data_IF_466545683173
#
_entry.id   IF_466545683173
#
_cell.length_a   1.000
_cell.length_b   1.000
_cell.length_c   1.000
_cell.angle_alpha   90.00
_cell.angle_beta   90.00
_cell.angle_gamma   90.00
#
_symmetry.space_group_name_H-M   'P 1'
#
loop_
_entity.id
_entity.type
_entity.pdbx_description
1 polymer ?
#
# COMPACT_ATOMS: atom_id res chain seq x y z
N UNK A 1 2.63 -10.92 -42.25
CA UNK A 1 3.14 -10.02 -41.28
C UNK A 1 2.01 -9.41 -41.02
N UNK A 2 1.00 -8.63 -41.64
CA UNK A 2 0.36 -7.64 -40.79
C UNK A 2 -0.55 -7.88 -40.05
N UNK A 3 -1.14 -9.40 -39.82
CA UNK A 3 -2.20 -9.95 -39.17
C UNK A 3 -1.46 -9.76 -37.84
N UNK A 4 -0.22 -10.43 -37.44
CA UNK A 4 0.65 -10.06 -36.27
C UNK A 4 0.38 -8.56 -35.61
N UNK A 5 0.98 -7.83 -36.39
CA UNK A 5 1.02 -6.73 -36.46
C UNK A 5 -0.29 -5.49 -35.64
N UNK A 6 -1.21 -6.11 -36.26
CA UNK A 6 -2.73 -5.58 -36.68
C UNK A 6 -2.91 -6.27 -35.02
N UNK A 7 -2.93 -7.45 -34.66
CA UNK A 7 -3.06 -8.37 -33.55
C UNK A 7 -2.75 -7.79 -32.21
N UNK A 8 -1.17 -7.06 -32.40
CA UNK A 8 -0.43 -6.66 -31.35
C UNK A 8 -1.02 -5.31 -30.87
N UNK A 9 -1.47 -4.46 -32.31
CA UNK A 9 -2.35 -3.02 -32.17
C UNK A 9 -3.16 -3.03 -31.54
N UNK A 10 -4.42 -4.24 -32.10
CA UNK A 10 -5.46 -4.15 -31.47
C UNK A 10 -5.41 -4.75 -29.87
N UNK A 11 -4.72 -5.27 -29.55
CA UNK A 11 -4.11 -6.02 -28.16
C UNK A 11 -4.02 -4.10 -27.45
N UNK A 12 -2.96 -3.84 -27.66
CA UNK A 12 -2.24 -2.45 -26.64
C UNK A 12 -3.91 -1.50 -27.59
N UNK A 13 -4.65 -1.28 -28.00
CA UNK A 13 -5.56 -0.06 -28.35
C UNK A 13 -6.69 -0.87 -27.32
N UNK A 14 -6.82 -2.26 -27.29
CA UNK A 14 -8.08 -3.11 -26.08
C UNK A 14 -7.88 -2.86 -24.31
N UNK A 15 -6.79 -3.34 -24.50
CA UNK A 15 -6.27 -3.17 -23.12
C UNK A 15 -5.65 -1.85 -22.36
N UNK A 16 -5.45 -0.95 -23.30
CA UNK A 16 -4.68 0.33 -23.07
C UNK A 16 -3.12 0.01 -22.31
N UNK A 17 -2.09 -1.30 -23.16
CA UNK A 17 -1.04 -1.75 -22.16
C UNK A 17 -0.12 -1.47 -23.32
N UNK A 18 1.31 -1.06 -22.55
CA UNK A 18 2.39 -0.99 -23.67
C UNK A 18 2.99 -2.08 -23.40
N UNK A 19 3.35 -2.12 -22.37
CA UNK A 19 4.00 -3.30 -20.91
C UNK A 19 3.01 -3.60 -20.30
N UNK A 20 2.86 -5.35 -20.27
CA UNK A 20 2.62 -5.55 -19.48
C UNK A 20 3.33 -6.11 -17.88
N UNK A 21 4.62 -6.46 -18.13
CA UNK A 21 5.61 -6.58 -17.93
C UNK A 21 6.01 -5.77 -16.75
N UNK A 22 6.14 -4.22 -17.62
CA UNK A 22 6.71 -3.06 -16.27
C UNK A 22 5.30 -3.32 -15.24
N UNK A 23 4.05 -3.34 -15.82
CA UNK A 23 2.72 -2.88 -15.07
C UNK A 23 2.69 -3.69 -13.75
N UNK A 24 3.08 -5.13 -13.97
CA UNK A 24 2.84 -5.91 -13.13
C UNK A 24 4.38 -5.86 -11.62
N UNK A 25 5.48 -5.30 -12.54
CA UNK A 25 6.25 -4.85 -10.97
C UNK A 25 5.48 -3.68 -10.55
N UNK A 26 5.13 -2.44 -11.13
CA UNK A 26 4.59 -1.53 -10.44
C UNK A 26 3.45 -1.96 -9.42
N UNK A 27 2.79 -2.69 -9.89
CA UNK A 27 1.39 -3.26 -9.54
C UNK A 27 1.78 -4.23 -7.79
N UNK A 28 3.38 -4.54 -8.47
CA UNK A 28 4.01 -5.38 -6.59
C UNK A 28 4.80 -4.65 -6.24
N UNK A 29 5.17 -3.60 -6.76
CA UNK A 29 5.76 -2.49 -5.58
C UNK A 29 5.04 -1.80 -4.64
N UNK A 30 3.67 -0.97 -5.64
CA UNK A 30 2.23 -0.58 -4.98
C UNK A 30 2.07 -1.84 -3.58
N UNK A 31 1.41 -2.63 -3.97
CA UNK A 31 1.14 -4.31 -2.51
C UNK A 31 2.19 -4.19 -2.04
N UNK A 32 3.12 -4.01 -2.41
CA UNK A 32 4.25 -4.56 -1.39
C UNK A 32 4.08 -2.92 -0.06
N UNK A 33 4.26 -1.69 -0.63
CA UNK A 33 3.84 -0.64 0.09
C UNK A 33 3.07 -0.44 1.28
N UNK A 34 1.61 -0.77 0.30
CA UNK A 34 0.03 -1.43 1.20
C UNK A 34 0.21 -2.06 1.98
N UNK A 35 0.93 -3.11 1.92
CA UNK A 35 1.21 -4.24 3.15
C UNK A 35 1.56 -3.93 4.38
N UNK A 36 2.93 -3.07 3.61
CA UNK A 36 3.90 -2.71 5.09
C UNK A 36 2.88 -1.54 5.96
N UNK A 37 2.06 -0.64 4.89
CA UNK A 37 1.57 0.38 5.77
C UNK A 37 0.14 -0.49 6.29
N UNK A 38 -0.73 -1.61 6.07
CA UNK A 38 -1.75 -2.45 6.59
C UNK A 38 -0.56 -2.93 7.86
N UNK A 39 0.14 -3.63 8.14
CA UNK A 39 1.27 -4.13 9.22
C UNK A 39 1.48 -2.74 10.43
N UNK A 40 1.89 -1.79 9.91
CA UNK A 40 2.05 -0.85 10.73
C UNK A 40 1.07 -0.37 11.53
N UNK A 41 -0.03 0.18 10.88
CA UNK A 41 -1.79 0.47 11.10
C UNK A 41 -2.20 -0.75 12.31
N UNK A 42 -2.14 -2.36 12.11
CA UNK A 42 -2.00 -3.13 12.69
C UNK A 42 -1.21 -3.24 14.32
N UNK A 43 -0.53 -2.65 14.12
CA UNK A 43 0.82 -2.63 15.07
C UNK A 43 -0.05 -1.26 15.51
N UNK A 44 -0.22 -0.37 15.54
CA UNK A 44 -0.33 1.12 15.93
C UNK A 44 -1.85 0.73 16.97
N UNK A 45 -2.73 0.08 15.97
CA UNK A 45 -4.26 -0.21 16.68
C UNK A 45 -3.87 -1.31 17.75
N UNK A 46 -3.12 -2.36 18.10
CA UNK A 46 -2.89 -3.36 19.40
C UNK A 46 -2.72 -2.04 20.02
N UNK A 47 -1.35 -1.47 19.75
CA UNK A 47 -0.91 -0.42 21.16
C UNK A 47 -2.34 0.39 21.55
N UNK A 48 -2.92 1.32 20.55
CA UNK A 48 -3.97 1.82 21.01
C UNK A 48 -5.03 0.76 22.01
N UNK A 49 -5.44 0.06 21.64
CA UNK A 49 -6.28 -1.31 22.08
C UNK A 49 -5.74 -1.53 23.48
N UNK A 50 -4.61 -1.68 23.39
CA UNK A 50 -3.71 -2.28 24.88
C UNK A 50 -3.88 -1.06 25.88
N UNK A 51 -3.52 0.13 25.24
CA UNK A 51 -3.69 1.42 26.17
C UNK A 51 -4.59 1.59 26.62
N UNK A 52 -6.17 1.83 26.14
CA UNK A 52 -7.56 1.99 26.06
C UNK A 52 -8.13 0.64 27.41
N UNK A 53 -7.33 -0.67 27.17
CA UNK A 53 -7.86 -1.39 28.20
C UNK A 53 -7.89 -1.28 29.65
N UNK A 54 -6.04 -0.91 29.82
CA UNK A 54 -5.23 -0.40 30.89
C UNK A 54 -6.49 0.90 31.35
N UNK A 55 -6.80 1.80 30.73
CA UNK A 55 -7.25 3.09 30.82
C UNK A 55 -8.97 2.91 31.18
N UNK A 56 -9.72 1.96 30.84
CA UNK A 56 -10.90 1.17 31.28
C UNK A 56 -10.71 0.42 32.67
N UNK A 57 -9.64 -0.25 32.90
CA UNK A 57 -9.57 -0.89 34.01
C UNK A 57 -9.29 0.14 35.25
N UNK A 58 -8.11 0.79 34.83
CA UNK A 58 -7.80 1.65 36.36
C UNK A 58 -9.20 2.69 36.43
N UNK A 59 -9.78 3.61 35.60
CA UNK A 59 -10.64 4.09 35.77
C UNK A 59 -12.14 3.28 36.47
N UNK A 60 -12.15 1.66 36.09
CA UNK A 60 -13.32 1.17 37.17
C UNK A 60 -12.76 1.06 38.60
N UNK A 61 -11.22 0.69 38.83
CA UNK A 61 -10.47 0.51 40.08
C UNK A 61 -10.93 1.63 41.01
N UNK A 62 -10.18 2.95 40.10
CA UNK A 62 -10.28 4.05 41.29
C UNK A 62 -11.00 5.18 40.60
N UNK A 63 -12.44 5.43 41.73
CA UNK A 63 -13.28 6.38 40.94
C UNK A 63 -12.90 7.63 41.35
N UNK A 64 -12.31 8.16 41.96
CA UNK A 64 -12.14 8.95 43.00
C UNK A 64 -10.94 9.97 42.17
N UNK A 65 -10.85 9.59 40.57
CA UNK A 65 -9.56 10.69 39.36
C UNK A 65 -8.67 10.35 39.73
N UNK A 66 -7.81 9.10 40.50
CA UNK A 66 -6.38 9.11 40.76
C UNK A 66 -5.63 8.03 39.77
N UNK A 67 -6.68 7.84 38.82
CA UNK A 67 -6.13 6.88 37.55
C UNK A 67 -4.94 7.69 36.88
N UNK A 68 -3.62 6.76 36.88
CA UNK A 68 -2.45 6.86 36.23
C UNK A 68 -2.02 6.43 35.31
N UNK A 69 -2.75 5.90 34.16
CA UNK A 69 -2.37 6.13 32.65
C UNK A 69 -1.31 6.52 32.28
N UNK A 70 -0.42 5.95 31.11
CA UNK A 70 -0.48 7.15 30.55
C UNK A 70 -0.86 7.76 29.51
N UNK A 71 -1.93 7.47 29.25
CA UNK A 71 -3.04 8.42 28.27
C UNK A 71 -3.83 9.49 29.09
N UNK A 72 -4.03 9.81 30.29
CA UNK A 72 -4.30 10.60 31.51
C UNK A 72 -2.80 11.15 31.53
N UNK A 73 -1.65 10.41 32.07
CA UNK A 73 -0.35 11.25 32.52
C UNK A 73 -0.23 11.93 31.09
N UNK A 74 -0.38 12.03 30.03
CA UNK A 74 0.04 12.45 28.75
C UNK A 74 -1.13 14.15 28.18
N UNK A 75 -2.19 14.08 29.20
CA UNK A 75 -3.28 15.07 28.86
C UNK A 75 -2.61 16.18 29.88
N UNK A 76 -2.78 17.35 29.15
CA UNK A 76 -2.16 18.40 29.79
C UNK A 76 -3.41 18.66 30.81
N UNK A 77 -4.72 18.83 30.41
CA UNK A 77 -5.84 19.24 31.49
C UNK A 77 -6.18 18.55 32.65
N UNK A 78 -6.31 17.04 32.26
CA UNK A 78 -6.10 15.91 33.84
C UNK A 78 -4.80 16.54 34.39
N UNK A 79 -3.96 16.19 33.85
CA UNK A 79 -2.77 17.03 35.09
C UNK A 79 -2.59 17.88 35.36
N UNK A 80 -3.60 19.29 35.12
CA UNK A 80 -3.60 20.45 35.87
C UNK A 80 -4.92 20.15 36.89
N UNK A 81 -5.74 19.62 36.69
CA UNK A 81 -6.33 19.45 37.53
C UNK A 81 -6.05 18.39 38.75
N UNK A 82 -5.14 17.17 38.58
CA UNK A 82 -4.55 16.71 39.40
C UNK A 82 -3.78 17.60 40.53
N UNK A 83 -2.93 18.55 39.91
CA UNK A 83 -2.24 19.66 40.44
C UNK A 83 -3.21 20.35 41.67
N UNK A 84 -3.98 20.88 40.77
CA UNK A 84 -5.44 21.60 41.60
C UNK A 84 -5.43 20.84 42.82
N UNK A 85 -6.22 19.84 42.58
CA UNK A 85 -6.44 18.36 43.81
C UNK A 85 -5.42 18.57 44.82
N UNK A 86 -4.34 18.06 44.12
CA UNK A 86 -2.70 18.08 45.33
C UNK A 86 -2.72 19.10 46.20
N UNK A 87 -2.95 20.20 45.52
CA UNK A 87 -2.64 22.02 45.71
C UNK A 87 -3.94 22.53 46.87
N UNK A 88 -5.05 21.81 46.72
CA UNK A 88 -6.35 21.69 48.20
C UNK A 88 -5.96 20.72 49.21
N UNK A 89 -5.57 19.22 48.69
CA UNK A 89 -5.08 18.36 50.09
C UNK A 89 -4.14 18.54 50.62
N UNK A 90 -3.10 19.41 50.48
CA UNK A 90 -2.15 19.94 50.78
C UNK A 90 -2.69 21.14 51.93
N UNK A 91 -3.56 22.20 51.16
CA UNK A 91 -3.98 23.08 52.29
C UNK A 91 -4.74 22.57 53.29
N UNK A 92 -5.81 21.27 52.94
CA UNK A 92 -6.90 20.76 53.99
C UNK A 92 -5.48 20.34 55.42
N UNK A 93 -4.41 19.60 55.04
CA UNK A 93 -3.63 18.62 55.57
C UNK A 93 -2.92 19.86 56.71
N UNK A 94 -2.61 21.34 55.81
CA UNK A 94 -2.07 22.18 56.81
C UNK A 94 -3.07 22.63 58.05
N UNK A 95 -4.18 23.12 57.67
CA UNK A 95 -5.40 23.40 58.21
C UNK A 95 -5.78 23.13 59.43
N UNK A 96 -5.77 21.29 58.71
CA UNK A 96 -6.69 20.53 60.03
C UNK A 96 -4.87 20.38 60.91
N UNK A 97 -4.40 20.49 60.62
CA UNK A 97 -2.78 20.47 61.71
C UNK A 97 -2.94 21.37 62.77
N UNK A 98 -3.51 22.71 62.40
CA UNK A 98 -3.29 24.21 62.98
C UNK A 98 -4.88 24.21 63.73
N UNK A 99 -6.38 23.63 63.26
CA UNK A 99 -7.43 24.01 63.61
C UNK A 99 -8.12 22.72 64.06
N UNK A 100 -9.42 22.63 64.94
CA UNK A 100 -10.19 21.23 64.79
C UNK A 100 -10.55 21.47 63.95
N UNK A 101 -10.93 19.63 63.33
CA UNK A 101 -11.67 19.33 62.33
C UNK A 101 -12.97 19.97 62.28
N UNK A 102 -13.68 20.60 61.26
CA UNK A 102 -14.58 21.17 61.24
C UNK A 102 -14.61 23.10 61.22
N UNK A 103 -13.81 23.37 61.41
CA UNK A 103 -13.02 25.37 60.79
C UNK A 103 -13.59 24.98 59.49
N UNK A 104 -14.48 26.81 59.37
CA UNK A 104 -14.93 27.36 58.44
C UNK A 104 -14.05 27.11 57.61
N UNK A 105 -12.46 27.26 57.41
CA UNK A 105 -11.45 27.40 56.26
C UNK A 105 -11.25 25.67 56.05
N UNK A 106 -11.31 24.87 56.37
CA UNK A 106 -11.26 23.67 56.44
C UNK A 106 -12.62 23.28 55.53
N UNK A 107 -13.73 23.72 55.77
CA UNK A 107 -15.11 22.88 55.16
C UNK A 107 -14.61 23.78 53.71
N UNK A 108 -14.76 24.70 53.38
CA UNK A 108 -14.39 25.97 51.94
C UNK A 108 -13.83 24.56 51.35
N UNK A 109 -12.50 24.46 51.85
CA UNK A 109 -10.85 23.70 50.99
C UNK A 109 -12.01 22.14 50.89
N UNK A 110 -12.50 21.96 51.44
CA UNK A 110 -13.42 20.40 51.65
C UNK A 110 -14.60 20.42 50.27
N UNK A 111 -14.99 21.71 50.14
CA UNK A 111 -16.01 21.75 49.03
C UNK A 111 -15.42 21.81 47.74
N UNK A 112 -14.58 23.07 47.84
CA UNK A 112 -13.21 22.73 46.97
C UNK A 112 -12.67 21.17 46.30
N UNK A 113 -12.64 20.70 47.00
CA UNK A 113 -11.88 19.27 46.46
C UNK A 113 -13.26 18.76 45.98
N UNK A 114 -14.19 18.40 46.35
CA UNK A 114 -15.71 17.73 46.10
C UNK A 114 -15.75 18.18 44.68
N UNK A 115 -15.63 19.40 44.83
CA UNK A 115 -16.45 20.50 43.37
C UNK A 115 -15.12 19.55 41.98
N UNK A 116 -13.85 19.54 42.75
CA UNK A 116 -12.23 18.99 41.54
C UNK A 116 -13.11 17.44 41.23
N UNK A 117 -13.25 16.73 42.15
CA UNK A 117 -13.12 15.19 41.79
C UNK A 117 -14.14 14.90 40.37
N UNK A 118 -15.54 15.53 40.37
CA UNK A 118 -16.08 15.55 39.50
C UNK A 118 -15.56 15.94 37.99
N UNK A 119 -14.73 16.70 38.00
CA UNK A 119 -14.72 17.58 36.96
C UNK A 119 -13.07 16.72 36.31
N UNK A 120 -12.62 16.12 36.99
CA UNK A 120 -11.47 15.01 37.07
C UNK A 120 -11.87 13.94 36.56
N UNK A 121 -12.90 13.37 36.91
CA UNK A 121 -13.81 12.10 36.32
C UNK A 121 -14.08 12.51 34.72
N UNK A 122 -14.58 13.93 34.68
CA UNK A 122 -15.27 14.25 33.46
C UNK A 122 -13.91 14.18 32.78
N UNK A 123 -13.17 14.63 32.78
CA UNK A 123 -11.91 14.60 32.00
C UNK A 123 -11.53 13.12 31.61
N UNK A 124 -11.20 12.78 32.45
CA UNK A 124 -10.76 11.30 32.21
C UNK A 124 -11.74 10.24 31.27
N UNK A 125 -13.21 10.96 31.57
CA UNK A 125 -13.86 9.95 29.81
C UNK A 125 -13.42 10.54 29.46
N UNK A 126 -13.55 12.01 28.92
CA UNK A 126 -13.29 12.79 28.40
C UNK A 126 -11.72 11.97 26.79
N UNK A 127 -10.69 11.62 27.99
CA UNK A 127 -9.39 11.11 27.29
C UNK A 127 -10.00 9.47 27.01
N UNK A 128 -11.03 9.11 27.85
CA UNK A 128 -10.95 7.67 27.48
C UNK A 128 -12.11 7.59 25.76
N UNK A 129 -13.17 8.71 25.68
CA UNK A 129 -13.39 8.70 24.53
C UNK A 129 -12.70 9.43 23.45
N UNK A 130 -11.81 9.30 23.21
CA UNK A 130 -10.73 10.57 22.41
C UNK A 130 -9.62 9.01 21.96
N UNK A 131 -9.19 8.53 23.00
CA UNK A 131 -8.80 6.91 22.59
C UNK A 131 -9.38 6.22 22.16
N UNK A 132 -10.85 6.08 22.65
CA UNK A 132 -12.04 4.96 21.42
C UNK A 132 -11.78 4.96 20.15
N UNK A 133 -11.86 6.72 19.72
CA UNK A 133 -11.88 7.47 18.45
C UNK A 133 -10.78 6.94 17.65
N UNK A 134 -9.69 6.91 18.32
CA UNK A 134 -7.86 7.17 17.38
C UNK A 134 -8.29 4.93 17.21
N UNK A 135 -9.26 4.49 18.32
CA UNK A 135 -9.15 2.86 17.55
C UNK A 135 -10.30 2.86 16.42
N UNK A 136 -11.07 3.53 16.61
CA UNK A 136 -11.89 3.49 15.63
C UNK A 136 -11.45 4.08 14.28
N UNK A 137 -10.37 5.35 14.34
CA UNK A 137 -9.86 5.45 13.22
C UNK A 137 -9.23 4.25 12.40
N UNK A 138 -8.15 4.14 13.21
CA UNK A 138 -7.21 3.08 12.71
C UNK A 138 -7.82 1.89 12.65
N UNK A 139 -9.01 1.62 12.85
CA UNK A 139 -9.97 0.15 12.46
C UNK A 139 -10.32 0.14 11.09
N UNK A 140 -10.48 1.46 10.78
CA UNK A 140 -10.89 1.74 9.77
C UNK A 140 -10.35 2.00 8.25
N UNK A 141 -8.95 2.90 8.96
CA UNK A 141 -7.67 2.89 8.09
C UNK A 141 -7.73 1.41 7.78
N UNK A 142 -7.53 0.08 8.53
CA UNK A 142 -6.87 -0.87 8.34
C UNK A 142 -7.76 -1.39 7.44
N UNK A 143 -9.12 -1.71 7.66
CA UNK A 143 -9.86 -2.31 6.81
C UNK A 143 -10.00 -1.61 5.03
N UNK A 144 -9.91 -0.58 5.17
CA UNK A 144 -9.53 0.54 3.33
C UNK A 144 -8.26 -0.31 3.12
N UNK A 145 -7.40 -0.60 3.87
CA UNK A 145 -6.25 -0.60 3.45
C UNK A 145 -6.22 -2.09 3.03
N UNK A 146 -6.29 -3.31 3.64
CA UNK A 146 -7.31 -4.65 3.33
C UNK A 146 -7.95 -4.86 1.94
N UNK A 147 -9.28 -3.55 1.71
CA UNK A 147 -9.72 -3.58 0.75
C UNK A 147 -9.18 -2.66 -0.87
N UNK A 148 -7.87 -2.24 -0.10
CA UNK A 148 -7.23 -1.97 -1.24
C UNK A 148 -6.16 -2.93 -1.99
N UNK A 149 -5.65 -3.50 -0.87
CA UNK A 149 -4.59 -4.94 -0.90
C UNK A 149 -5.47 -6.04 -1.84
N UNK A 150 -6.72 -6.39 -1.76
CA UNK A 150 -7.53 -7.14 -2.19
C UNK A 150 -7.90 -6.50 -3.45
N UNK A 151 -8.17 -5.29 -3.88
CA UNK A 151 -8.50 -4.81 -5.21
C UNK A 151 -6.97 -4.80 -6.40
N UNK A 152 -5.79 -4.49 -5.44
CA UNK A 152 -4.54 -4.41 -6.62
C UNK A 152 -4.32 -6.33 -6.83
N UNK A 153 -4.75 -7.29 -5.46
CA UNK A 153 -4.16 -8.15 -6.06
C UNK A 153 -5.24 -8.91 -7.40
N UNK A 154 -6.24 -8.74 -7.43
CA UNK A 154 -7.33 -8.64 -8.67
C UNK A 154 -6.58 -8.15 -9.96
N UNK A 155 -6.41 -6.78 -9.84
CA UNK A 155 -5.89 -6.29 -10.86
C UNK A 155 -4.39 -7.02 -11.53
N UNK A 156 -4.06 -7.42 -10.14
CA UNK A 156 -2.33 -8.35 -10.17
C UNK A 156 -2.86 -10.07 -11.36
N UNK A 157 -3.74 -10.57 -10.93
CA UNK A 157 -4.48 -11.71 -11.39
C UNK A 157 -4.62 -11.21 -12.55
N UNK A 158 -5.63 -10.41 -13.15
CA UNK A 158 -6.16 -9.94 -14.47
C UNK A 158 -4.91 -9.60 -15.32
N UNK A 159 -4.00 -8.70 -15.12
CA UNK A 159 -2.40 -8.51 -15.96
C UNK A 159 -1.53 -9.73 -15.45
N UNK A 160 -1.88 -10.52 -15.44
CA UNK A 160 -1.40 -11.97 -15.89
C UNK A 160 -1.50 -12.77 -16.60
N UNK A 161 -3.03 -12.58 -16.57
CA UNK A 161 -3.27 -13.37 -18.36
C UNK A 161 -3.15 -12.47 -19.35
N UNK A 162 -3.01 -11.03 -19.24
CA UNK A 162 -2.92 -9.96 -20.34
C UNK A 162 -1.74 -10.61 -20.67
N UNK A 163 -0.42 -10.15 -19.64
CA UNK A 163 0.98 -10.54 -19.76
C UNK A 163 0.92 -11.93 -20.42
N UNK A 164 0.46 -13.23 -20.38
CA UNK A 164 0.81 -14.26 -21.22
C UNK A 164 0.45 -14.00 -22.44
N UNK A 165 -0.95 -13.38 -22.54
CA UNK A 165 -1.57 -13.47 -24.39
C UNK A 165 -0.64 -12.15 -24.93
N UNK A 166 -0.12 -11.24 -24.92
CA UNK A 166 0.59 -10.58 -25.08
C UNK A 166 2.34 -11.10 -25.51
N UNK A 167 2.82 -11.91 -24.66
CA UNK A 167 3.99 -12.86 -24.67
C UNK A 167 3.62 -13.41 -25.84
N UNK A 168 2.76 -14.18 -26.05
CA UNK A 168 2.13 -14.95 -27.10
C UNK A 168 1.92 -14.56 -28.97
N UNK A 169 1.16 -13.16 -28.44
CA UNK A 169 0.96 -12.72 -29.47
C UNK A 169 2.78 -11.91 -30.16
N UNK A 170 3.73 -11.72 -29.31
CA UNK A 170 5.38 -11.30 -29.58
C UNK A 170 5.64 -12.57 -30.13
N UNK A 171 5.87 -14.14 -29.99
CA UNK A 171 6.20 -15.12 -29.98
C UNK A 171 5.98 -15.04 -31.44
N UNK A 172 4.31 -15.07 -31.72
CA UNK A 172 4.28 -15.48 -32.84
C UNK A 172 4.38 -14.72 -34.02
N UNK A 173 4.58 -12.65 -33.90
CA UNK A 173 4.82 -12.01 -34.55
C UNK A 173 6.48 -12.46 -35.02
N UNK A 174 7.05 -12.74 -33.76
CA UNK A 174 8.89 -13.22 -34.07
C UNK A 174 8.77 -13.79 -34.97
N UNK A 175 8.10 -15.37 -34.72
CA UNK A 175 8.75 -16.81 -35.32
C UNK A 175 7.92 -16.47 -36.79
N UNK A 176 6.66 -15.65 -37.45
CA UNK A 176 6.44 -15.29 -38.58
C UNK A 176 7.33 -14.29 -39.31
N UNK A 177 8.29 -13.57 -38.88
CA UNK A 177 9.17 -12.53 -38.93
C UNK A 177 10.53 -13.18 -39.24
N UNK A 178 10.65 -14.37 -38.75
CA UNK A 178 11.98 -15.16 -38.72
C UNK A 178 11.64 -15.69 -40.19
N UNK A 179 10.59 -16.59 -40.68
CA UNK A 179 10.16 -17.17 -41.60
C UNK A 179 10.11 -16.76 -42.79
N UNK A 180 9.44 -15.39 -42.87
CA UNK A 180 9.73 -14.81 -43.57
C UNK A 180 11.07 -14.19 -44.14
N UNK A 181 12.28 -13.73 -43.51
CA UNK A 181 13.51 -13.80 -43.36
C UNK A 181 14.00 -14.83 -44.45
N UNK A 182 13.81 -16.12 -43.89
CA UNK A 182 14.41 -17.35 -44.08
C UNK A 182 14.04 -17.49 -45.50
N UNK A 183 12.63 -17.35 -45.85
CA UNK A 183 12.04 -17.40 -47.53
C UNK A 183 12.37 -16.29 -48.25
N UNK A 184 12.53 -15.09 -48.08
CA UNK A 184 13.24 -14.40 -48.94
C UNK A 184 14.94 -14.43 -49.10
N UNK A 185 15.61 -14.76 -48.14
CA UNK A 185 16.44 -15.38 -48.74
C UNK A 185 16.99 -16.42 -49.52
N UNK A 186 16.44 -17.58 -49.00
CA UNK A 186 15.80 -18.62 -50.46
C UNK A 186 15.62 -18.22 -51.80
N UNK A 187 14.36 -17.47 -51.96
CA UNK A 187 14.14 -16.96 -52.86
C UNK A 187 14.84 -16.25 -53.80
N UNK A 188 15.98 -15.38 -53.16
CA UNK A 188 17.22 -14.41 -53.68
C UNK A 188 18.37 -15.63 -54.19
N UNK A 189 19.13 -16.38 -53.27
CA UNK A 189 19.52 -17.51 -53.69
C UNK A 189 19.08 -18.50 -54.62
N UNK A 190 18.02 -18.86 -54.85
CA UNK A 190 17.26 -19.09 -56.36
C UNK A 190 17.16 -18.24 -57.48
N UNK A 191 17.11 -17.04 -57.54
CA UNK A 191 16.96 -16.10 -58.36
C UNK A 191 18.81 -16.17 -58.85
N UNK A 192 19.57 -16.07 -58.14
CA UNK A 192 21.11 -15.97 -58.14
C UNK A 192 21.51 -17.43 -59.02
N UNK A 193 21.09 -18.51 -58.74
CA UNK A 193 21.45 -19.83 -59.15
C UNK A 193 20.32 -19.96 -60.68
N UNK A 194 19.14 -19.59 -60.60
CA UNK A 194 18.86 -19.37 -61.97
C UNK A 194 19.64 -18.33 -63.25
N UNK A 195 19.96 -17.34 -62.66
CA UNK A 195 21.00 -16.69 -63.52
C UNK A 195 22.73 -16.91 -63.65
N UNK A 196 23.29 -17.76 -63.12
CA UNK A 196 24.43 -18.90 -63.15
C UNK A 196 23.95 -20.07 -64.21
N UNK A 197 22.94 -20.70 -63.98
CA UNK A 197 22.54 -21.69 -65.51
C UNK A 197 22.24 -21.09 -66.41
N UNK A 198 21.91 -20.04 -66.28
CA UNK A 198 21.52 -19.41 -68.21
C UNK A 198 22.57 -19.21 -69.14
N UNK A 199 23.79 -19.56 -69.32
CA UNK A 199 24.79 -19.78 -70.04
C UNK A 199 25.59 -20.89 -70.20
N UNK A 200 25.50 -21.43 -71.28
CA UNK A 200 26.43 -21.45 -72.73
C UNK A 200 25.56 -21.17 -74.12
N UNK A 201 25.62 -20.15 -74.38
CA UNK A 201 25.77 -19.83 -76.01
C UNK A 201 26.68 -20.52 -76.47
N UNK A 202 26.74 -21.49 -77.31
CA UNK A 202 27.55 -22.35 -78.01
C UNK A 202 27.81 -21.55 -79.75
N UNK A 203 28.61 -20.89 -80.10
CA UNK A 203 28.75 -20.29 -81.18
C UNK A 203 28.54 -21.53 -82.33
N UNK A 204 27.28 -21.51 -83.07
CA UNK A 204 27.52 -22.63 -83.81
C UNK A 204 27.97 -22.24 -85.57
N UNK A 205 29.34 -22.49 -86.58
CA UNK A 205 29.14 -21.99 -87.34
C UNK A 205 30.48 -23.14 -87.67
N UNK A 206 29.65 -24.60 -88.63
CA UNK A 206 29.22 -23.77 -90.30
C UNK A 206 30.55 -24.80 -91.04
N UNK A 207 30.35 -25.17 -91.78
CA UNK A 207 31.60 -26.40 -92.50
C UNK A 207 32.13 -26.01 -92.91
N UNK A 208 33.25 -26.71 -92.88
CA UNK A 208 34.45 -26.75 -93.64
C UNK A 208 34.89 -26.43 -95.49
N UNK A 209 35.34 -25.88 -96.23
CA UNK A 209 36.15 -26.02 -97.39
C UNK A 209 37.61 -26.09 -97.46
N UNK A 210 38.20 -26.91 -98.02
CA UNK A 210 39.26 -27.82 -98.11
C UNK A 210 40.18 -26.64 -98.76
N UNK A 211 41.73 -26.16 -99.05
CA UNK A 211 42.64 -25.88 -99.70
C UNK A 211 44.01 -26.84 -100.02
N UNK A 212 44.17 -27.74 -100.48
CA UNK A 212 45.73 -28.70 -100.70
C UNK A 212 46.47 -27.50 -100.61
N UNK A 213 48.29 -27.35 -100.61
CA UNK A 213 48.94 -28.39 -101.13
C UNK A 213 50.05 -28.85 -100.51
#
# INVERSE_FOLDING_TARGET
>A
MELGQQRLQQFRQQYNIFDPESQSKELSEQMTAFRRQRLETEVALNQVRSSFSDLQTQLSQKPDGLASTTALSQNARYQKLLEQLQSVDTQIAAESSLFVDGSPNVQVLQDQRSNLVPLINNEAQRVQDEVASQIRDLSARNQALVGTEEQLNQRMKDLSVIAREYTRIQRELQIATENLNQFLAKREALKIDAGQRQTPWQLIAGPSNQGCL
#
